data_IF_131803961799
#
_entry.id   IF_131803961799
#
_cell.length_a   1.000
_cell.length_b   1.000
_cell.length_c   1.000
_cell.angle_alpha   90.00
_cell.angle_beta   90.00
_cell.angle_gamma   90.00
#
_symmetry.space_group_name_H-M   'P 1'
#
loop_
_entity.id
_entity.type
_entity.pdbx_description
1 polymer ?
#
# COMPACT_ATOMS: atom_id res chain seq x y z
N UNK A 1 68.02 -23.11 7.79
CA UNK A 1 67.10 -21.93 7.54
C UNK A 1 68.40 -20.46 7.43
N UNK A 2 68.24 -19.62 6.34
CA UNK A 2 69.04 -18.56 5.70
C UNK A 2 68.25 -17.52 6.81
N UNK A 3 69.46 -16.77 7.10
CA UNK A 3 69.22 -14.82 8.18
C UNK A 3 67.80 -14.20 6.74
N UNK A 4 68.19 -14.68 5.67
CA UNK A 4 66.58 -13.90 4.40
C UNK A 4 65.50 -14.42 4.57
N UNK A 5 64.79 -15.54 4.76
CA UNK A 5 64.33 -16.60 5.39
C UNK A 5 63.11 -16.03 6.34
N UNK A 6 63.89 -16.13 7.33
CA UNK A 6 63.85 -14.94 8.81
C UNK A 6 63.13 -13.83 9.06
N UNK A 7 64.20 -13.15 8.28
CA UNK A 7 63.53 -11.78 8.00
C UNK A 7 62.14 -11.88 6.94
N UNK A 8 62.15 -12.23 5.95
CA UNK A 8 61.00 -12.34 5.14
C UNK A 8 59.73 -12.84 5.55
N UNK A 9 59.97 -13.88 6.37
CA UNK A 9 58.96 -14.58 7.46
C UNK A 9 58.59 -13.44 8.35
N UNK A 10 59.45 -12.85 9.20
CA UNK A 10 59.09 -11.31 10.16
C UNK A 10 58.22 -10.29 9.49
N UNK A 11 58.49 -9.79 8.29
CA UNK A 11 57.85 -8.69 7.85
C UNK A 11 56.63 -9.10 7.29
N UNK A 12 56.25 -10.81 6.64
CA UNK A 12 55.07 -10.99 6.20
C UNK A 12 53.96 -11.52 7.90
N UNK A 13 54.62 -11.87 8.95
CA UNK A 13 53.85 -11.84 9.91
C UNK A 13 53.45 -10.31 10.48
N UNK A 14 54.63 -9.44 10.34
CA UNK A 14 53.87 -7.80 10.87
C UNK A 14 53.26 -7.34 9.90
N UNK A 15 52.84 -7.74 8.64
CA UNK A 15 51.95 -6.96 7.62
C UNK A 15 50.70 -7.84 7.77
N UNK A 16 50.44 -9.12 7.73
CA UNK A 16 49.46 -9.91 8.53
C UNK A 16 48.34 -9.73 9.62
N UNK A 17 49.36 -9.19 10.88
CA UNK A 17 49.37 -8.29 12.21
C UNK A 17 48.63 -6.98 11.61
N UNK A 18 49.15 -6.39 10.91
CA UNK A 18 48.60 -4.75 11.07
C UNK A 18 47.39 -5.20 9.71
N UNK A 19 47.48 -5.66 8.98
CA UNK A 19 45.66 -6.20 8.20
C UNK A 19 44.69 -6.80 9.08
N UNK A 20 45.41 -7.51 10.44
CA UNK A 20 44.40 -8.09 11.41
C UNK A 20 43.46 -6.51 12.16
N UNK A 21 44.35 -6.16 12.55
CA UNK A 21 44.19 -4.72 13.51
C UNK A 21 43.81 -3.80 12.55
N UNK A 22 43.32 -3.58 11.61
CA UNK A 22 43.18 -2.53 10.12
C UNK A 22 41.34 -3.25 9.93
N UNK A 23 41.48 -4.73 10.29
CA UNK A 23 40.05 -5.50 9.76
C UNK A 23 39.46 -5.15 11.47
N UNK A 24 39.92 -5.63 12.41
CA UNK A 24 39.28 -5.49 13.70
C UNK A 24 38.46 -4.00 13.76
N UNK A 25 39.56 -2.88 13.51
CA UNK A 25 39.17 -1.58 12.99
C UNK A 25 37.85 -1.29 12.55
N UNK A 26 37.93 -1.64 11.61
CA UNK A 26 36.70 -1.82 10.59
C UNK A 26 35.48 -2.33 10.92
N UNK A 27 35.76 -3.95 11.54
CA UNK A 27 34.40 -4.44 12.38
C UNK A 27 34.37 -3.59 13.19
N UNK A 28 34.58 -3.16 14.34
CA UNK A 28 34.01 -1.95 15.35
C UNK A 28 33.15 -1.28 14.59
N UNK A 29 33.82 -0.29 13.92
CA UNK A 29 32.46 0.89 12.99
C UNK A 29 32.06 0.24 12.18
N UNK A 30 31.94 -0.91 11.60
CA UNK A 30 30.38 -1.89 11.29
C UNK A 30 29.12 -1.94 12.38
N UNK A 31 29.81 -2.45 13.41
CA UNK A 31 29.10 -2.89 14.68
C UNK A 31 28.80 -1.79 15.34
N UNK A 32 29.40 -0.65 15.29
CA UNK A 32 28.76 0.57 15.82
C UNK A 32 27.51 1.42 14.58
N UNK A 33 27.86 1.74 13.42
CA UNK A 33 26.72 2.07 12.56
C UNK A 33 25.91 0.70 12.34
N UNK A 34 25.88 -0.47 12.34
CA UNK A 34 24.66 -1.48 12.57
C UNK A 34 23.74 -1.04 13.88
N UNK A 35 24.01 -0.96 15.02
CA UNK A 35 23.48 -0.58 16.17
C UNK A 35 23.12 0.56 15.97
N UNK A 36 23.53 2.14 15.05
CA UNK A 36 22.95 3.09 14.77
C UNK A 36 21.69 3.07 14.31
N UNK A 37 21.51 1.78 13.19
CA UNK A 37 21.03 2.03 12.42
C UNK A 37 19.32 1.06 12.15
N UNK A 38 20.15 -0.02 13.82
CA UNK A 38 18.69 -0.79 14.79
C UNK A 38 18.23 0.48 15.51
N UNK A 39 18.74 1.61 15.83
CA UNK A 39 17.95 2.45 17.04
C UNK A 39 17.14 3.37 15.88
N UNK A 40 18.21 3.98 14.62
CA UNK A 40 16.92 4.52 13.58
C UNK A 40 15.93 3.46 13.51
N UNK A 41 15.54 2.39 12.78
CA UNK A 41 14.98 1.03 12.64
C UNK A 41 13.34 1.33 13.96
N UNK A 42 14.17 1.10 15.09
CA UNK A 42 13.36 1.29 16.31
C UNK A 42 12.75 2.68 16.25
N UNK A 43 13.10 3.51 16.20
CA UNK A 43 12.71 5.11 15.83
C UNK A 43 11.28 5.06 14.96
N UNK A 44 11.53 4.59 13.97
CA UNK A 44 10.58 4.83 12.83
C UNK A 44 10.01 3.54 12.74
N UNK A 45 9.78 2.84 13.41
CA UNK A 45 8.92 1.39 13.22
C UNK A 45 7.25 1.54 13.64
N UNK A 46 7.51 2.65 14.66
CA UNK A 46 5.66 3.13 15.29
C UNK A 46 5.33 4.06 14.37
N UNK A 47 6.03 4.40 13.59
CA UNK A 47 5.61 5.57 12.45
C UNK A 47 5.10 5.01 11.42
N UNK A 48 5.77 3.93 10.96
CA UNK A 48 5.48 3.37 9.66
C UNK A 48 4.23 2.24 9.40
N UNK A 49 4.16 1.52 11.46
CA UNK A 49 3.11 1.14 11.86
C UNK A 49 1.54 2.08 11.37
N UNK A 50 1.84 3.01 12.08
CA UNK A 50 0.48 4.24 11.91
C UNK A 50 0.60 4.69 10.48
N UNK A 51 1.44 4.58 9.36
CA UNK A 51 1.14 4.64 8.47
C UNK A 51 -0.13 3.29 7.62
N UNK A 52 0.95 2.23 7.92
CA UNK A 52 0.09 0.48 7.05
C UNK A 52 -1.20 1.11 7.65
N UNK A 53 -1.47 1.07 9.17
CA UNK A 53 -3.34 1.31 9.55
C UNK A 53 -3.59 2.13 8.97
N UNK A 54 -3.30 3.68 8.85
CA UNK A 54 -4.50 4.27 7.96
C UNK A 54 -4.45 3.97 6.49
N UNK A 55 -3.79 2.95 5.60
CA UNK A 55 -3.56 2.99 4.46
C UNK A 55 -4.71 1.64 3.90
N UNK A 56 -4.94 1.10 5.39
CA UNK A 56 -5.91 0.00 5.71
C UNK A 56 -7.25 0.49 5.64
N UNK A 57 -7.26 1.79 6.20
CA UNK A 57 -8.20 2.18 6.70
C UNK A 57 -9.01 3.14 5.37
N UNK A 58 -8.63 3.45 4.56
CA UNK A 58 -8.27 4.40 3.26
C UNK A 58 -8.80 3.27 1.92
N UNK A 59 -8.42 1.88 2.51
CA UNK A 59 -8.79 1.25 1.43
C UNK A 59 -9.95 0.48 1.29
N UNK A 60 -10.55 0.73 2.46
CA UNK A 60 -12.21 -0.14 2.98
C UNK A 60 -13.11 0.57 2.05
N UNK A 61 -14.19 0.26 1.83
CA UNK A 61 -15.66 1.21 1.38
C UNK A 61 -16.09 1.50 2.36
N UNK A 62 -16.51 2.68 2.13
CA UNK A 62 -17.10 3.56 2.97
C UNK A 62 -18.53 3.00 3.84
N UNK A 63 -19.19 2.21 2.46
CA UNK A 63 -20.48 1.61 2.68
C UNK A 63 -20.69 0.26 3.62
N UNK A 64 -20.06 -0.61 3.06
CA UNK A 64 -19.88 -1.84 3.96
C UNK A 64 -18.60 -2.56 4.61
N UNK A 65 -17.18 -1.27 4.57
CA UNK A 65 -16.06 -1.35 5.35
C UNK A 65 -15.75 -2.50 5.19
N UNK A 66 -15.51 -3.33 4.07
CA UNK A 66 -14.49 -4.57 3.53
C UNK A 66 -13.76 -3.76 2.86
N UNK A 67 -12.53 -4.58 3.01
CA UNK A 67 -11.48 -4.04 2.30
C UNK A 67 -11.72 -4.12 0.65
N UNK A 68 -11.18 -2.93 -0.11
CA UNK A 68 -11.05 -2.87 -1.67
C UNK A 68 -10.43 -3.76 -2.15
N UNK A 69 -10.29 -4.80 -2.91
CA UNK A 69 -9.43 -5.73 -3.77
C UNK A 69 -9.35 -5.31 -5.08
N UNK A 70 -8.59 -6.62 -5.94
CA UNK A 70 -8.87 -6.20 -7.62
C UNK A 70 -9.59 -6.86 -8.45
N UNK A 71 -10.77 -7.93 -7.33
CA UNK A 71 -11.22 -8.84 -8.06
C UNK A 71 -12.86 -9.16 -7.18
N UNK A 72 -12.61 -9.14 -5.99
CA UNK A 72 -14.34 -9.50 -5.50
C UNK A 72 -14.64 -7.98 -5.08
N UNK A 73 -13.89 -7.22 -4.28
CA UNK A 73 -14.39 -5.93 -3.97
C UNK A 73 -13.48 -4.88 -4.50
N UNK A 74 -13.70 -5.09 -5.83
CA UNK A 74 -13.37 -3.33 -7.13
C UNK A 74 -13.52 -2.49 -6.63
N UNK A 75 -12.95 -1.59 -6.46
CA UNK A 75 -13.35 -0.12 -6.21
C UNK A 75 -13.91 0.92 -7.15
N UNK A 76 -14.76 0.99 -7.14
CA UNK A 76 -15.47 1.94 -8.27
C UNK A 76 -15.82 3.40 -7.93
N UNK A 77 -15.35 4.15 -8.62
CA UNK A 77 -15.62 5.69 -8.25
C UNK A 77 -16.26 6.58 -8.62
N UNK A 78 -17.27 7.04 -8.26
CA UNK A 78 -18.44 8.09 -8.34
C UNK A 78 -17.62 9.77 -9.25
N UNK A 79 -18.17 10.55 -9.85
CA UNK A 79 -17.89 11.48 -10.03
C UNK A 79 -17.54 12.61 -9.29
N UNK A 80 -17.89 12.41 -8.43
CA UNK A 80 -17.25 13.49 -6.77
C UNK A 80 -15.74 12.89 -6.28
N UNK A 81 -15.45 12.40 -6.81
CA UNK A 81 -13.79 10.90 -6.78
C UNK A 81 -14.44 10.03 -5.06
N UNK A 82 -14.95 10.35 -4.98
CA UNK A 82 -15.88 9.37 -3.59
C UNK A 82 -15.77 7.81 -4.44
N UNK A 83 -15.01 6.92 -3.66
CA UNK A 83 -14.62 5.32 -3.89
C UNK A 83 -15.59 4.46 -3.19
N UNK A 84 -16.53 3.59 -3.67
CA UNK A 84 -17.27 2.22 -3.08
C UNK A 84 -16.94 0.68 -3.77
N UNK A 85 -17.07 -0.12 -3.48
CA UNK A 85 -16.80 -1.82 -4.08
C UNK A 85 -18.26 -1.25 -4.87
N UNK A 86 -17.60 -2.36 -5.76
CA UNK A 86 -18.67 -2.56 -7.26
C UNK A 86 -20.09 -3.42 -6.65
N UNK A 87 -19.82 -4.27 -5.85
CA UNK A 87 -21.00 -4.67 -5.22
C UNK A 87 -22.18 -3.49 -4.33
N UNK A 88 -21.53 -2.78 -3.61
CA UNK A 88 -21.82 -1.30 -2.97
C UNK A 88 -22.72 -1.04 -3.98
N UNK A 89 -22.16 -0.25 -5.01
CA UNK A 89 -22.38 -0.07 -6.14
C UNK A 89 -23.90 0.09 -6.60
N UNK A 90 -23.87 -1.56 -6.52
CA UNK A 90 -25.11 -2.58 -7.06
C UNK A 90 -26.46 -2.27 -6.25
N UNK A 91 -26.16 -2.39 -5.30
CA UNK A 91 -26.90 -2.18 -4.50
C UNK A 91 -27.58 -0.55 -3.47
N UNK A 92 -26.75 0.28 -4.21
CA UNK A 92 -27.24 1.77 -4.19
C UNK A 92 -27.64 2.13 -5.59
N UNK A 93 -27.48 1.68 -6.81
CA UNK A 93 -28.61 1.82 -7.84
C UNK A 93 -29.57 1.06 -7.97
N UNK A 94 -30.05 -0.48 -7.34
CA UNK A 94 -31.06 -1.15 -7.19
C UNK A 94 -31.41 -0.32 -6.00
N UNK A 95 -31.43 -0.10 -4.99
CA UNK A 95 -32.51 0.74 -3.92
C UNK A 95 -33.03 2.33 -4.39
N UNK A 96 -31.83 3.01 -5.14
CA UNK A 96 -32.76 3.98 -5.53
C UNK A 96 -33.44 4.20 -7.03
N UNK A 97 -33.67 3.02 -7.65
CA UNK A 97 -34.52 2.33 -8.42
C UNK A 97 -35.95 1.93 -7.84
N UNK A 98 -35.28 1.14 -6.87
CA UNK A 98 -36.70 0.98 -5.90
C UNK A 98 -37.71 1.94 -5.67
N UNK A 99 -36.59 3.30 -4.93
CA UNK A 99 -37.36 4.39 -4.58
C UNK A 99 -38.09 5.07 -5.44
N UNK A 100 -37.75 5.32 -6.77
CA UNK A 100 -39.03 5.64 -8.03
C UNK A 100 -40.24 5.37 -8.02
N UNK A 101 -41.24 6.09 -7.78
CA UNK A 101 -42.67 5.87 -8.37
C UNK A 101 -42.53 5.20 -9.53
N UNK A 102 -43.33 3.89 -9.85
CA UNK A 102 -43.78 3.32 -10.50
C UNK A 102 -43.80 3.92 -12.29
N UNK A 103 -44.38 5.36 -12.12
CA UNK A 103 -44.43 5.69 -13.51
C UNK A 103 -43.36 6.59 -13.97
N UNK A 104 -42.41 6.82 -12.95
CA UNK A 104 -40.91 6.90 -13.48
C UNK A 104 -39.59 6.00 -13.71
N UNK A 105 -40.09 4.56 -13.32
CA UNK A 105 -38.66 3.10 -13.93
C UNK A 105 -38.66 3.71 -15.07
N UNK A 106 -37.27 3.47 -15.22
CA UNK A 106 -36.98 3.64 -16.54
C UNK A 106 -35.08 2.78 -16.51
N UNK A 107 -34.68 2.78 -17.78
CA UNK A 107 -33.15 2.18 -17.78
C UNK A 107 -32.21 2.33 -17.24
N UNK A 108 -32.63 3.90 -16.52
CA UNK A 108 -31.67 5.26 -15.69
C UNK A 108 -32.40 5.04 -14.30
N UNK A 109 -31.46 5.20 -13.87
CA UNK A 109 -31.65 6.39 -11.84
C UNK A 109 -30.43 7.22 -11.78
N UNK A 110 -31.15 8.47 -11.02
CA UNK A 110 -30.19 9.08 -10.38
C UNK A 110 -29.46 8.84 -9.33
N UNK A 111 -28.22 8.10 -8.78
CA UNK A 111 -27.93 8.60 -7.87
C UNK A 111 -27.17 9.10 -7.29
N UNK A 112 -27.46 9.66 -5.48
CA UNK A 112 -26.60 10.56 -5.00
C UNK A 112 -25.50 9.93 -4.25
N UNK A 113 -24.25 10.73 -4.18
CA UNK A 113 -23.02 9.91 -2.94
C UNK A 113 -23.44 9.93 -2.38
N UNK A 114 -23.68 9.00 -1.03
CA UNK A 114 -23.71 8.48 -0.17
C UNK A 114 -22.76 9.24 1.31
N UNK A 115 -21.88 9.56 0.67
CA UNK A 115 -20.71 10.32 1.60
C UNK A 115 -20.70 11.72 1.65
N UNK A 116 -20.54 12.34 0.35
CA UNK A 116 -20.99 13.82 0.76
C UNK A 116 -22.29 14.58 0.09
N UNK A 117 -23.33 13.89 -1.09
CA UNK A 117 -24.35 13.62 -1.30
C UNK A 117 -24.57 15.42 -2.21
N UNK A 118 -23.54 15.79 -2.38
CA UNK A 118 -23.62 16.55 -3.53
C UNK A 118 -23.93 16.79 -5.06
N UNK A 119 -23.02 15.50 -5.92
CA UNK A 119 -23.10 15.03 -7.20
C UNK A 119 -24.18 13.77 -7.40
N UNK A 120 -25.21 13.81 -8.62
CA UNK A 120 -25.95 12.98 -8.69
C UNK A 120 -25.32 12.58 -9.97
N UNK A 121 -25.46 11.27 -10.09
CA UNK A 121 -25.06 10.38 -10.62
C UNK A 121 -26.04 9.69 -11.91
N UNK A 122 -25.74 9.82 -12.77
CA UNK A 122 -27.07 8.68 -13.82
C UNK A 122 -26.46 7.98 -14.02
N UNK A 123 -26.90 6.26 -13.63
CA UNK A 123 -26.57 5.08 -13.91
C UNK A 123 -27.70 4.06 -14.61
N UNK A 124 -27.20 3.21 -15.11
CA UNK A 124 -27.78 2.16 -15.62
C UNK A 124 -28.83 1.21 -15.16
N UNK A 125 -30.36 1.08 -15.32
CA UNK A 125 -30.61 -0.05 -13.91
C UNK A 125 -30.92 -1.59 -15.23
N UNK A 126 -30.66 -2.67 -14.64
CA UNK A 126 -29.67 -2.94 -14.09
C UNK A 126 -28.91 -2.73 -13.89
N UNK A 127 -27.10 -2.22 -13.26
CA UNK A 127 -26.59 -1.82 -12.91
C UNK A 127 -25.22 -2.94 -13.76
N UNK A 128 -24.64 -2.57 -14.34
CA UNK A 128 -23.45 -3.41 -14.83
C UNK A 128 -22.07 -2.57 -14.74
N UNK A 129 -21.53 -3.32 -13.73
CA UNK A 129 -19.89 -3.36 -13.45
C UNK A 129 -18.99 -2.92 -14.44
N UNK A 130 -18.82 -3.44 -16.06
CA UNK A 130 -18.32 -3.16 -16.86
C UNK A 130 -17.99 -1.61 -16.96
N UNK A 131 -19.51 -0.66 -17.39
CA UNK A 131 -19.82 0.49 -17.31
C UNK A 131 -19.13 1.30 -16.69
N UNK A 132 -19.46 0.72 -15.18
CA UNK A 132 -19.20 1.54 -13.90
C UNK A 132 -17.22 2.12 -14.34
N UNK A 133 -16.53 3.01 -13.63
CA UNK A 133 -15.44 3.89 -13.70
C UNK A 133 -15.04 3.31 -12.60
N UNK A 134 -13.85 2.45 -12.80
CA UNK A 134 -12.85 2.14 -12.11
C UNK A 134 -12.07 2.79 -11.19
N UNK A 135 -11.90 2.85 -9.89
CA UNK A 135 -10.71 3.71 -9.32
C UNK A 135 -9.27 2.71 -9.68
N UNK A 136 -8.93 3.31 -10.81
CA UNK A 136 -7.51 2.92 -11.35
C UNK A 136 -5.87 3.12 -10.26
N UNK A 137 -6.04 4.11 -9.46
CA UNK A 137 -5.03 4.76 -8.76
C UNK A 137 -5.38 3.92 -7.05
N UNK A 138 -6.50 3.42 -6.92
CA UNK A 138 -6.60 2.38 -5.38
C UNK A 138 -6.37 0.95 -6.31
N UNK A 139 -6.83 0.61 -7.36
CA UNK A 139 -6.18 -0.95 -8.11
C UNK A 139 -4.95 -0.90 -7.89
N UNK A 140 -4.15 -0.16 -8.83
CA UNK A 140 -2.76 0.14 -8.99
C UNK A 140 -2.10 -0.17 -7.25
N UNK A 141 -2.50 0.87 -6.35
CA UNK A 141 -1.72 1.01 -5.07
C UNK A 141 -1.98 -0.41 -4.48
N UNK A 142 -3.45 -1.18 -4.60
CA UNK A 142 -3.70 -2.35 -3.85
C UNK A 142 -2.68 -3.54 -5.09
N UNK A 143 -2.62 -3.54 -5.80
CA UNK A 143 -1.52 -4.47 -6.88
C UNK A 143 -0.10 -4.45 -6.19
N UNK A 144 0.43 -3.20 -6.15
CA UNK A 144 1.97 -3.02 -5.45
C UNK A 144 1.77 -2.92 -4.07
N UNK A 145 1.07 -3.38 -3.37
CA UNK A 145 1.30 -3.73 -1.61
C UNK A 145 0.77 -5.25 -1.91
N UNK A 146 0.17 -5.66 -2.53
CA UNK A 146 0.19 -7.82 -3.01
C UNK A 146 1.07 -8.11 -3.51
N UNK A 147 2.56 -7.92 -3.91
CA UNK A 147 3.49 -8.01 -4.76
C UNK A 147 4.88 -7.72 -4.10
#
# INVERSE_FOLDING_TARGET
MNSRDVRAATRQAKASRARLKEAKKRMKELMRQNEEMKDKMARDAPMLEGINKKVEELLKCPMCVASCDATAKVPCILECGHTFCGECMIVLVAKAFDDLAPNKKSDWVDIRCPTCQFKVSRMNYPLDLALVRKNEDVLTFIKTMQS
#
